data_IF_086058728174
#
_entry.id   IF_086058728174
#
_cell.length_a   1.000
_cell.length_b   1.000
_cell.length_c   1.000
_cell.angle_alpha   90.00
_cell.angle_beta   90.00
_cell.angle_gamma   90.00
#
_symmetry.space_group_name_H-M   'P 1'
#
loop_
_entity.id
_entity.type
_entity.pdbx_description
1 polymer ?
#
# COMPACT_ATOMS: atom_id res chain seq x y z
N UNK A 1 13.81 -15.21 22.95
CA UNK A 1 12.97 -14.94 22.07
C UNK A 1 13.35 -13.81 21.47
N UNK A 2 13.28 -13.15 19.76
CA UNK A 2 13.92 -12.12 19.26
C UNK A 2 12.58 -11.35 19.31
N UNK A 3 12.14 -10.30 20.17
CA UNK A 3 10.37 -9.62 19.76
C UNK A 3 10.81 -8.90 18.25
N UNK A 4 10.57 -9.55 17.79
CA UNK A 4 10.46 -8.94 16.04
C UNK A 4 9.32 -8.08 16.17
N UNK A 5 9.85 -6.16 16.30
CA UNK A 5 8.86 -5.65 16.47
C UNK A 5 7.95 -5.26 14.95
N UNK A 6 6.82 -5.94 15.44
CA UNK A 6 5.85 -5.68 13.93
C UNK A 6 4.83 -4.65 14.64
N UNK A 7 5.25 -3.55 14.43
CA UNK A 7 4.41 -2.21 14.57
C UNK A 7 3.24 -2.32 13.73
N UNK A 8 2.08 -2.55 13.43
CA UNK A 8 0.99 -2.55 12.26
C UNK A 8 0.56 -1.21 12.58
N UNK A 9 0.54 -0.52 11.42
CA UNK A 9 -0.25 0.95 10.46
C UNK A 9 -1.21 0.40 9.57
N UNK A 10 -2.65 1.32 9.93
CA UNK A 10 -3.72 1.12 9.14
C UNK A 10 -3.59 2.46 7.70
N UNK A 11 -3.43 1.60 7.13
CA UNK A 11 -3.53 2.98 5.79
C UNK A 11 -5.13 2.80 5.29
N UNK A 12 -5.12 4.08 4.34
CA UNK A 12 -6.57 3.83 3.91
C UNK A 12 -6.32 3.97 1.95
N UNK A 13 -6.60 3.17 1.08
CA UNK A 13 -6.36 3.09 0.23
C UNK A 13 -7.65 3.29 -0.72
N UNK A 14 -7.59 3.85 -1.85
CA UNK A 14 -8.67 4.21 -2.51
C UNK A 14 -8.60 3.15 -3.75
N UNK A 15 -9.79 2.48 -3.97
CA UNK A 15 -10.05 1.63 -4.93
C UNK A 15 -11.25 2.10 -5.28
N UNK A 16 -11.02 1.72 -6.90
CA UNK A 16 -12.80 2.45 -7.46
C UNK A 16 -13.53 3.50 -7.06
N UNK A 17 -12.99 4.50 -6.15
CA UNK A 17 -13.83 5.16 -5.12
C UNK A 17 -14.20 4.64 -3.92
N UNK A 18 -13.66 3.34 -3.61
CA UNK A 18 -13.78 2.85 -2.40
C UNK A 18 -12.82 3.35 -1.44
N UNK A 19 -13.10 3.60 -0.23
CA UNK A 19 -11.72 3.47 0.95
C UNK A 19 -11.76 2.52 1.64
N UNK A 20 -10.89 1.65 1.21
CA UNK A 20 -10.38 0.45 1.82
C UNK A 20 -9.40 0.61 3.07
N UNK A 21 -9.93 0.25 4.49
CA UNK A 21 -8.33 -0.11 5.20
C UNK A 21 -7.85 -0.78 5.11
N UNK A 22 -6.04 -0.52 5.58
CA UNK A 22 -5.81 -1.80 5.10
C UNK A 22 -4.30 -1.84 5.95
N UNK A 23 -3.99 -2.95 6.89
CA UNK A 23 -2.78 -2.95 7.85
C UNK A 23 -1.63 -3.04 6.95
N UNK A 24 -0.67 -2.70 7.31
CA UNK A 24 0.56 -2.86 6.91
C UNK A 24 1.89 -2.39 7.69
N UNK A 25 2.90 -2.88 7.36
CA UNK A 25 3.98 -3.00 8.55
C UNK A 25 5.35 -1.98 7.31
N UNK A 26 6.81 -1.67 7.93
CA UNK A 26 7.22 -0.96 7.63
C UNK A 26 8.21 -1.87 6.14
N UNK A 27 8.16 -3.34 6.33
CA UNK A 27 8.39 -4.24 5.43
C UNK A 27 7.44 -4.18 4.14
N UNK A 28 6.29 -3.76 4.53
CA UNK A 28 4.94 -4.43 3.51
C UNK A 28 5.33 -3.03 2.04
N UNK A 29 5.20 -4.06 0.88
CA UNK A 29 5.59 -2.88 -0.47
C UNK A 29 3.97 -3.16 -0.74
N UNK A 30 4.13 -2.06 -1.85
CA UNK A 30 2.65 -1.71 -2.90
C UNK A 30 2.59 -2.84 -3.44
N UNK A 31 3.00 -3.71 -4.07
CA UNK A 31 3.05 -4.92 -4.15
C UNK A 31 2.24 -5.75 -3.70
N UNK A 32 2.63 -6.05 -1.92
CA UNK A 32 1.76 -6.58 -1.03
C UNK A 32 0.78 -6.44 -1.13
N UNK A 33 0.36 -5.00 -0.80
CA UNK A 33 -1.08 -4.24 -0.97
C UNK A 33 -2.10 -4.36 -2.12
N UNK A 34 -1.26 -4.34 -3.35
CA UNK A 34 -2.16 -4.86 -4.42
C UNK A 34 -2.41 -6.23 -4.31
N UNK A 35 -1.99 -7.15 -3.55
CA UNK A 35 -1.94 -8.71 -3.98
C UNK A 35 -2.91 -8.86 -2.73
N UNK A 36 -2.72 -8.22 -1.57
CA UNK A 36 -4.18 -8.59 -0.36
C UNK A 36 -5.49 -7.95 -1.15
N UNK A 37 -5.30 -6.80 -1.40
CA UNK A 37 -6.59 -5.81 -1.64
C UNK A 37 -7.43 -6.50 -2.90
N UNK A 38 -6.47 -7.39 -3.45
CA UNK A 38 -7.19 -7.68 -5.08
C UNK A 38 -6.80 -9.29 -5.13
N UNK A 39 -7.05 -10.01 -3.90
CA UNK A 39 -7.37 -11.58 -3.83
C UNK A 39 -7.41 -11.80 -5.11
N UNK A 40 -8.44 -11.76 -6.35
CA UNK A 40 -8.89 -12.52 -7.35
C UNK A 40 -8.83 -11.74 -8.59
N UNK A 41 -7.56 -11.03 -8.82
CA UNK A 41 -7.75 -10.38 -10.32
C UNK A 41 -6.42 -11.15 -11.20
N UNK A 42 -7.48 -11.84 -12.07
CA UNK A 42 -6.82 -11.86 -13.32
C UNK A 42 -5.95 -11.23 -13.69
N UNK A 43 -4.77 -11.39 -14.33
CA UNK A 43 -3.85 -10.82 -15.06
C UNK A 43 -3.85 -9.62 -15.28
N UNK A 44 -4.07 -8.46 -14.29
CA UNK A 44 -4.42 -7.20 -14.71
C UNK A 44 -3.14 -6.08 -14.30
N UNK A 45 -2.45 -5.06 -15.13
CA UNK A 45 -1.34 -4.28 -14.35
C UNK A 45 -2.04 -3.67 -14.07
N UNK A 46 -1.60 -3.88 -12.24
CA UNK A 46 -1.94 -2.63 -10.99
C UNK A 46 -0.99 -1.78 -11.12
N UNK A 47 -1.02 -0.35 -10.75
CA UNK A 47 -0.65 0.53 -10.07
C UNK A 47 -1.15 1.29 -9.05
N UNK A 48 -0.10 1.87 -8.23
CA UNK A 48 -0.56 2.14 -6.75
C UNK A 48 -0.29 4.08 -6.97
N UNK A 49 -0.92 5.26 -6.93
CA UNK A 49 -0.52 6.32 -6.59
C UNK A 49 -0.76 6.85 -5.23
N UNK A 50 0.27 8.03 -5.00
CA UNK A 50 0.24 8.99 -3.99
C UNK A 50 -0.20 9.85 -4.36
N UNK A 51 -1.24 10.54 -3.81
CA UNK A 51 -2.23 11.83 -3.98
C UNK A 51 -2.05 12.94 -2.71
N UNK A 52 -1.09 13.68 -3.39
CA UNK A 52 -0.97 15.11 -2.11
C UNK A 52 -1.47 16.40 -2.88
N UNK A 53 -2.21 16.75 -2.62
CA UNK A 53 -2.69 18.04 -2.93
C UNK A 53 -3.26 18.55 -4.46
N UNK A 54 -3.71 17.38 -4.68
CA UNK A 54 -4.36 17.28 -6.17
C UNK A 54 -3.44 16.90 -6.87
N UNK A 55 -2.04 16.59 -6.86
CA UNK A 55 -0.82 15.72 -7.85
C UNK A 55 -1.21 14.82 -7.08
N UNK A 56 -0.84 13.57 -8.58
CA UNK A 56 -0.56 12.07 -8.30
C UNK A 56 0.96 11.65 -8.94
N UNK A 57 1.50 10.73 -7.64
CA UNK A 57 2.76 10.29 -8.03
C UNK A 57 2.65 8.69 -7.91
N UNK A 58 2.85 8.35 -9.37
CA UNK A 58 3.23 6.79 -9.30
C UNK A 58 4.22 6.43 -8.54
N UNK A 59 4.32 5.31 -7.42
CA UNK A 59 4.86 4.94 -6.99
C UNK A 59 5.23 3.51 -6.86
N UNK A 60 6.76 3.67 -7.38
CA UNK A 60 7.44 1.74 -7.32
C UNK A 60 6.97 0.74 -6.41
N UNK A 61 6.33 -0.47 -6.99
CA UNK A 61 6.03 -1.41 -6.58
C UNK A 61 6.43 -2.18 -5.16
N UNK A 62 7.88 -2.03 -5.78
CA UNK A 62 8.62 -2.31 -4.39
C UNK A 62 9.13 -1.84 -3.37
N UNK A 63 8.92 -0.60 -3.74
CA UNK A 63 8.72 0.58 -2.12
C UNK A 63 7.80 0.05 -1.50
N UNK A 64 8.77 0.29 0.20
CA UNK A 64 7.70 -0.02 1.30
C UNK A 64 6.32 1.59 1.00
N UNK A 65 5.24 1.09 1.22
CA UNK A 65 4.18 2.07 1.65
C UNK A 65 4.63 3.26 2.92
N UNK A 66 4.73 2.68 4.09
CA UNK A 66 4.80 3.24 4.89
C UNK A 66 6.11 4.49 4.69
N UNK A 67 7.01 4.15 3.62
CA UNK A 67 8.17 4.71 3.82
C UNK A 67 7.62 6.31 2.48
N UNK A 68 6.60 6.04 1.77
CA UNK A 68 5.81 6.87 0.91
C UNK A 68 5.13 7.75 1.70
N UNK A 69 4.36 7.23 2.58
CA UNK A 69 3.15 8.01 3.12
C UNK A 69 3.48 9.25 4.70
N UNK A 70 4.86 9.00 4.99
CA UNK A 70 6.23 9.86 5.98
C UNK A 70 6.72 10.91 5.10
N UNK A 71 6.86 10.52 3.58
CA UNK A 71 7.76 11.95 2.70
C UNK A 71 6.71 12.81 2.33
#
# INVERSE_FOLDING_TARGET
MPCTDTTMTTIYVTISGIVVPCDVTKTTSCYDVIHMLISNSIKRDYAMFESISEKEKLLPMKSSVLKVVTS
#
